data_IF_565854151600
#
_entry.id   IF_565854151600
#
_cell.length_a   1.000
_cell.length_b   1.000
_cell.length_c   1.000
_cell.angle_alpha   90.00
_cell.angle_beta   90.00
_cell.angle_gamma   90.00
#
_symmetry.space_group_name_H-M   'P 1'
#
loop_
_entity.id
_entity.type
_entity.pdbx_description
1 polymer ?
#
# COMPACT_ATOMS: atom_id res chain seq x y z
N UNK A 1 -5.16 17.89 7.66
CA UNK A 1 -5.14 18.45 9.12
C UNK A 1 -5.18 16.62 9.47
N UNK A 2 -3.98 16.68 10.57
CA UNK A 2 -4.11 14.69 11.34
C UNK A 2 -4.72 15.21 12.63
N UNK A 3 -5.20 13.91 13.16
CA UNK A 3 -6.37 13.48 13.73
C UNK A 3 -6.08 12.62 14.82
N UNK A 4 -4.69 12.39 15.10
CA UNK A 4 -4.14 11.37 15.73
C UNK A 4 -3.43 11.78 17.14
N UNK A 5 -3.76 13.50 17.18
CA UNK A 5 -3.26 13.93 18.40
C UNK A 5 -1.62 14.54 18.56
N UNK A 6 -0.97 13.69 17.46
CA UNK A 6 0.51 13.96 17.60
C UNK A 6 1.22 15.25 17.33
N UNK A 7 0.40 16.43 17.05
CA UNK A 7 0.73 17.68 16.72
C UNK A 7 0.73 17.80 15.04
N UNK A 8 1.25 18.85 14.54
CA UNK A 8 1.41 19.35 13.31
C UNK A 8 2.63 18.39 12.42
N UNK A 9 1.68 17.86 11.23
CA UNK A 9 3.16 17.38 10.24
C UNK A 9 3.91 18.28 9.50
N UNK A 10 5.11 17.95 9.86
CA UNK A 10 6.34 19.04 9.03
C UNK A 10 6.52 18.08 7.90
N UNK A 11 6.22 19.06 6.78
CA UNK A 11 5.81 18.71 5.65
C UNK A 11 6.83 19.55 4.53
N UNK A 12 7.92 19.35 4.09
CA UNK A 12 8.94 20.15 3.10
C UNK A 12 8.01 20.84 2.56
N UNK A 13 7.45 19.93 1.40
CA UNK A 13 6.66 20.03 0.13
C UNK A 13 5.40 20.33 0.06
N UNK A 14 4.62 20.99 -0.83
CA UNK A 14 2.92 20.49 -1.03
C UNK A 14 2.76 20.42 -2.69
N UNK A 15 1.96 19.25 -2.75
CA UNK A 15 1.43 19.10 -3.91
C UNK A 15 0.16 18.46 -4.43
N UNK A 16 -0.01 19.86 -5.67
CA UNK A 16 -1.77 19.71 -6.02
C UNK A 16 -2.40 17.47 -6.02
N UNK A 17 -3.24 17.69 -5.05
CA UNK A 17 -4.24 16.23 -5.26
C UNK A 17 -4.53 15.48 -6.95
N UNK A 18 -5.14 16.54 -7.69
CA UNK A 18 -4.92 16.19 -8.80
C UNK A 18 -3.95 16.12 -9.80
N UNK A 19 -3.11 15.35 -9.89
CA UNK A 19 -1.74 14.91 -11.03
C UNK A 19 -1.67 14.32 -11.84
N UNK A 20 -1.82 14.94 -13.13
CA UNK A 20 -1.90 14.01 -14.80
C UNK A 20 -0.91 12.40 -14.10
N UNK A 21 -1.42 11.31 -14.64
CA UNK A 21 -0.78 10.34 -14.55
C UNK A 21 0.29 10.33 -15.43
N UNK A 22 1.92 9.51 -14.98
CA UNK A 22 2.69 9.17 -16.20
C UNK A 22 2.54 8.90 -17.71
N UNK A 23 2.74 9.60 -18.61
CA UNK A 23 2.47 9.11 -19.85
C UNK A 23 3.42 7.34 -20.03
N UNK A 24 3.33 6.90 -22.04
CA UNK A 24 3.20 5.97 -21.87
C UNK A 24 4.90 6.23 -21.78
N UNK A 25 5.68 6.72 -21.99
CA UNK A 25 7.19 6.96 -22.18
C UNK A 25 8.08 6.81 -20.94
N UNK A 26 8.00 7.33 -20.18
CA UNK A 26 8.42 7.12 -18.39
C UNK A 26 8.27 5.81 -17.82
N UNK A 27 7.09 4.84 -18.14
CA UNK A 27 6.74 3.80 -17.54
C UNK A 27 8.10 2.40 -17.90
N UNK A 28 7.87 1.75 -17.08
CA UNK A 28 8.91 0.48 -16.72
C UNK A 28 7.87 -0.70 -16.89
N UNK A 29 8.18 -1.82 -16.99
CA UNK A 29 7.44 -3.33 -17.26
C UNK A 29 7.60 -3.53 -15.62
N UNK A 30 6.25 -4.13 -15.14
CA UNK A 30 6.69 -4.41 -14.00
C UNK A 30 7.66 -5.57 -14.16
N UNK A 31 9.06 -5.92 -13.03
CA UNK A 31 9.52 -6.99 -12.80
C UNK A 31 10.10 -7.12 -11.40
N UNK A 32 9.58 -6.64 -10.34
CA UNK A 32 10.21 -6.60 -8.70
C UNK A 32 8.63 -7.17 -8.40
N UNK A 33 8.87 -8.22 -7.98
CA UNK A 33 8.04 -8.74 -7.08
C UNK A 33 7.52 -7.65 -5.36
N UNK A 34 6.55 -7.61 -5.23
CA UNK A 34 6.21 -7.17 -3.92
C UNK A 34 5.07 -8.35 -3.19
N UNK A 35 5.74 -8.85 -2.09
CA UNK A 35 5.06 -9.80 -1.36
C UNK A 35 4.50 -9.88 -0.58
N UNK A 36 3.15 -10.28 -0.36
CA UNK A 36 2.58 -9.96 0.54
C UNK A 36 1.90 -10.76 2.05
N UNK A 37 3.11 -12.02 1.86
CA UNK A 37 2.92 -12.98 3.52
C UNK A 37 1.87 -14.16 3.04
N UNK A 38 1.30 -13.76 2.13
CA UNK A 38 -0.04 -14.81 2.18
C UNK A 38 -0.01 -15.67 1.22
N UNK A 39 0.28 -17.35 1.77
CA UNK A 39 0.89 -18.42 0.27
C UNK A 39 -0.17 -18.32 -0.85
N UNK A 40 -1.58 -18.18 -0.48
CA UNK A 40 -2.82 -18.42 -1.42
C UNK A 40 -2.37 -16.99 -2.91
N UNK A 41 -2.15 -15.80 -2.25
CA UNK A 41 -1.92 -15.09 -3.02
C UNK A 41 -0.14 -14.92 -3.65
N UNK A 42 0.84 -14.74 -3.06
CA UNK A 42 2.36 -15.35 -3.20
C UNK A 42 2.26 -16.36 -4.51
N UNK A 43 1.87 -17.53 -4.51
CA UNK A 43 2.06 -18.53 -5.00
C UNK A 43 0.91 -18.67 -6.38
N UNK A 44 0.01 -17.83 -6.13
CA UNK A 44 -0.84 -17.99 -7.07
C UNK A 44 -1.38 -16.86 -7.99
N UNK A 45 -1.27 -15.98 -7.63
CA UNK A 45 -1.80 -14.21 -7.63
C UNK A 45 -0.69 -13.40 -7.39
N UNK A 46 0.88 -13.67 -8.06
CA UNK A 46 1.77 -13.26 -7.33
C UNK A 46 1.20 -11.56 -8.06
N UNK A 47 1.55 -10.63 -7.09
CA UNK A 47 1.91 -8.94 -7.51
C UNK A 47 3.00 -8.26 -7.75
N UNK A 48 3.32 -7.45 -8.54
CA UNK A 48 4.54 -7.28 -8.68
C UNK A 48 4.42 -5.43 -8.30
N UNK A 49 5.61 -4.87 -7.66
CA UNK A 49 5.63 -3.67 -7.95
C UNK A 49 5.11 -2.28 -8.94
N UNK A 50 4.33 -1.85 -8.69
CA UNK A 50 3.80 -0.91 -10.15
C UNK A 50 2.15 -1.20 -10.87
N UNK A 51 1.83 -2.59 -9.89
CA UNK A 51 0.72 -2.94 -10.38
C UNK A 51 -0.60 -2.95 -10.02
N UNK A 52 -1.67 -2.99 -10.22
CA UNK A 52 -2.71 -2.73 -9.21
C UNK A 52 -3.82 -3.86 -9.50
N UNK A 53 -3.69 -4.43 -8.28
CA UNK A 53 -4.71 -5.25 -7.43
C UNK A 53 -5.64 -5.23 -7.55
N UNK A 54 -6.43 -6.23 -7.62
CA UNK A 54 -8.27 -6.16 -7.10
C UNK A 54 -8.58 -6.65 -6.11
N UNK A 55 -8.53 -6.24 -4.74
CA UNK A 55 -9.38 -7.28 -3.73
C UNK A 55 -11.05 -7.06 -3.95
N UNK A 56 -11.38 -7.78 -3.84
CA UNK A 56 -13.04 -7.92 -4.94
C UNK A 56 -13.73 -8.94 -3.33
N UNK A 57 -14.92 -8.74 -3.23
CA UNK A 57 -16.03 -10.07 -2.30
C UNK A 57 -16.79 -9.21 -1.44
N UNK A 58 -17.89 -10.44 -0.98
CA UNK A 58 -18.85 -9.96 -0.10
C UNK A 58 -18.69 -8.87 1.19
N UNK A 59 -19.07 -8.77 1.79
CA UNK A 59 -19.17 -8.40 3.74
C UNK A 59 -18.50 -9.38 4.33
N UNK A 60 -17.14 -9.17 5.08
CA UNK A 60 -16.99 -10.02 6.14
C UNK A 60 -16.00 -11.17 5.14
N UNK A 61 -15.36 -10.81 4.03
CA UNK A 61 -14.79 -11.75 3.68
C UNK A 61 -13.29 -12.15 3.77
N UNK A 62 -12.47 -11.22 4.95
CA UNK A 62 -11.15 -11.31 4.83
C UNK A 62 -10.43 -10.06 3.83
N UNK A 63 -10.91 -9.52 3.19
CA UNK A 63 -10.94 -8.10 2.01
C UNK A 63 -9.56 -7.50 3.20
N UNK A 64 -10.37 -6.13 4.24
CA UNK A 64 -9.50 -5.94 5.08
C UNK A 64 -8.22 -6.59 5.58
N UNK A 65 -8.04 -7.57 5.88
CA UNK A 65 -6.96 -9.10 6.46
C UNK A 65 -6.40 -9.12 5.39
N UNK A 66 -6.35 -9.17 4.52
CA UNK A 66 -5.47 -9.52 3.40
C UNK A 66 -4.80 -7.89 3.10
N UNK A 67 -5.56 -6.82 3.02
CA UNK A 67 -4.60 -5.69 2.97
C UNK A 67 -3.61 -5.77 4.05
N UNK A 68 -4.40 -5.27 5.50
CA UNK A 68 -3.47 -5.63 6.61
C UNK A 68 -2.02 -6.67 6.93
N UNK A 69 -2.06 -7.58 6.35
CA UNK A 69 -1.21 -8.60 6.50
C UNK A 69 -0.11 -8.31 5.12
N UNK A 70 -0.32 -7.40 4.33
CA UNK A 70 0.35 -7.78 3.80
C UNK A 70 0.94 -6.40 3.40
N UNK A 71 0.43 -5.56 4.44
CA UNK A 71 1.39 -3.88 5.11
C UNK A 71 2.15 -4.29 6.39
N UNK A 72 1.68 -5.27 7.07
CA UNK A 72 2.71 -5.49 7.96
C UNK A 72 3.90 -6.81 7.67
N UNK A 73 3.65 -7.36 6.86
CA UNK A 73 4.57 -8.15 6.09
C UNK A 73 6.12 -7.30 5.79
N UNK A 74 5.90 -5.81 5.10
CA UNK A 74 6.75 -5.35 4.50
C UNK A 74 7.49 -4.41 5.77
N UNK A 75 7.47 -5.20 6.89
CA UNK A 75 7.79 -4.50 8.29
C UNK A 75 9.08 -4.75 8.31
N UNK A 76 9.41 -6.24 7.80
CA UNK A 76 10.73 -6.61 8.08
C UNK A 76 11.78 -5.80 7.20
N UNK A 77 11.47 -5.57 5.88
CA UNK A 77 12.14 -5.27 4.73
C UNK A 77 12.05 -3.96 5.25
N UNK A 78 11.11 -2.97 5.49
CA UNK A 78 11.49 -1.12 5.78
C UNK A 78 12.12 -1.38 6.76
N UNK A 79 12.42 -2.27 7.96
CA UNK A 79 12.86 -2.19 9.02
C UNK A 79 15.02 -2.32 9.25
N UNK A 80 14.99 -3.75 8.02
CA UNK A 80 16.48 -3.92 7.70
C UNK A 80 17.40 -4.56 6.35
N UNK A 81 15.74 -3.70 5.62
CA UNK A 81 16.53 -4.11 4.11
C UNK A 81 17.16 -2.66 3.58
N UNK A 82 17.75 -3.20 2.36
CA UNK A 82 18.27 -2.14 1.66
C UNK A 82 17.56 -1.04 1.01
N UNK A 83 17.85 0.25 1.03
CA UNK A 83 16.18 1.84 1.09
C UNK A 83 15.68 1.21 -0.61
N UNK A 84 16.62 0.66 -1.61
CA UNK A 84 15.85 0.15 -2.73
C UNK A 84 14.64 -0.60 -2.56
N UNK A 85 14.82 -1.83 -1.75
CA UNK A 85 13.92 -2.74 -1.11
C UNK A 85 12.43 -2.10 -0.38
N UNK A 86 12.47 -1.44 0.64
CA UNK A 86 11.66 -0.75 1.45
C UNK A 86 10.62 -0.30 0.71
N UNK A 87 9.03 -0.45 1.46
CA UNK A 87 7.78 -0.15 1.07
C UNK A 87 7.44 0.68 2.47
N UNK A 88 6.84 1.53 1.55
CA UNK A 88 6.05 2.74 2.54
C UNK A 88 4.26 2.62 1.94
N UNK A 89 3.89 1.65 3.27
CA UNK A 89 2.13 2.01 2.98
C UNK A 89 1.42 2.80 3.34
N UNK A 90 0.60 2.69 2.80
CA UNK A 90 -0.67 4.07 2.54
C UNK A 90 -1.97 3.51 2.56
N UNK A 91 -2.88 3.73 4.17
CA UNK A 91 -4.15 3.12 3.81
C UNK A 91 -4.83 4.10 4.21
N UNK A 92 -6.10 3.95 3.31
CA UNK A 92 -7.19 5.23 2.71
C UNK A 92 -8.60 4.57 3.51
N UNK A 93 -8.87 4.93 4.48
CA UNK A 93 -10.37 4.37 4.86
C UNK A 93 -11.25 5.19 4.80
N UNK A 94 -12.17 4.75 3.96
CA UNK A 94 -13.53 5.54 3.15
C UNK A 94 -14.43 4.85 3.78
N UNK A 95 -15.60 5.74 4.29
CA UNK A 95 -16.76 5.15 4.71
C UNK A 95 -16.92 4.41 6.41
N UNK A 96 -15.40 4.07 6.25
CA UNK A 96 -15.63 3.52 8.08
C UNK A 96 -15.66 4.12 8.92
N UNK A 97 -16.19 3.05 10.49
CA UNK A 97 -16.53 3.73 11.46
C UNK A 97 -15.27 3.87 11.99
N UNK A 98 -15.80 4.88 12.56
CA UNK A 98 -14.31 5.65 13.16
C UNK A 98 -13.37 4.68 14.47
N UNK A 99 -14.40 4.10 15.17
CA UNK A 99 -13.71 2.65 15.85
C UNK A 99 -13.46 1.66 15.16
N UNK A 100 -13.15 1.23 13.87
CA UNK A 100 -12.77 0.31 12.92
C UNK A 100 -11.41 0.74 12.18
N UNK A 101 -10.92 2.04 12.29
CA UNK A 101 -10.03 3.05 11.86
C UNK A 101 -8.93 2.88 13.15
#
# INVERSE_FOLDING_TARGET
>A
NPIDGKGPIQATERKRVDVKAPGIIPRKSVHEPMSTGLKAIDALIPVGRGQRELVIGDRQTGKTAIILDTMLNQKSVHDNGPEKEKLYCVYVAVGQKRSTV
#
